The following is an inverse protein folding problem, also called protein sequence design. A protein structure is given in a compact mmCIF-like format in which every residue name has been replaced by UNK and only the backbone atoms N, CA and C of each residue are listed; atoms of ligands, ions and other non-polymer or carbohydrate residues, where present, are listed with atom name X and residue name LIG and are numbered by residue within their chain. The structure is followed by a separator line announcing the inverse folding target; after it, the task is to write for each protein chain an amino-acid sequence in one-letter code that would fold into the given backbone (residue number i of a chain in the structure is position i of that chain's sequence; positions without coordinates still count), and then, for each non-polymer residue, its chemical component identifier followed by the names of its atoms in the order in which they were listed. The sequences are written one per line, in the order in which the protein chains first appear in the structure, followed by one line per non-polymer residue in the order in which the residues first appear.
data_IF_686596646349
#
_entry.id   IF_686596646349
#
_cell.length_a   1.000
_cell.length_b   1.000
_cell.length_c   1.000
_cell.angle_alpha   90.00
_cell.angle_beta   90.00
_cell.angle_gamma   90.00
#
_symmetry.space_group_name_H-M   'P 1'
#
loop_
_entity.id
_entity.type
_entity.pdbx_description
1 polymer ?
#
# COMPACT_ATOMS: atom_id res chain seq x y z
N UNK A 1 9.82 4.81 21.62
CA UNK A 1 8.66 4.40 20.50
C UNK A 1 8.61 4.32 18.40
N UNK A 2 8.30 3.66 18.21
CA UNK A 2 8.34 3.85 16.95
C UNK A 2 7.41 3.56 15.99
N UNK A 3 6.87 3.76 14.85
CA UNK A 3 5.38 3.72 14.25
C UNK A 3 5.91 2.90 12.86
N UNK A 4 5.24 1.54 13.19
CA UNK A 4 5.06 0.50 11.78
C UNK A 4 4.22 1.40 10.54
N UNK A 5 4.47 1.09 9.27
CA UNK A 5 3.83 1.84 7.92
C UNK A 5 4.12 0.31 6.93
N UNK A 6 2.61 -0.34 6.87
CA UNK A 6 2.98 -1.82 5.85
C UNK A 6 1.87 -0.62 4.83
N UNK A 7 2.65 -1.37 3.52
CA UNK A 7 2.52 -0.79 2.65
C UNK A 7 1.61 -1.46 0.93
N UNK A 8 2.05 -3.41 1.50
CA UNK A 8 1.70 -3.72 0.68
C UNK A 8 1.66 -5.33 0.73
N UNK A 9 1.33 -5.92 0.17
CA UNK A 9 1.55 -7.56 0.40
C UNK A 9 1.40 -8.03 -1.24
N UNK A 10 2.86 -9.04 -1.37
CA UNK A 10 2.37 -9.78 -2.71
C UNK A 10 2.21 -11.04 -2.84
N UNK A 11 1.79 -12.02 -3.34
CA UNK A 11 1.85 -13.46 -3.47
C UNK A 11 2.75 -13.76 -4.26
N UNK A 12 3.77 -14.45 -4.19
CA UNK A 12 5.13 -15.16 -4.71
C UNK A 12 4.59 -16.64 -5.40
N UNK A 13 3.97 -17.20 -4.54
CA UNK A 13 3.71 -18.55 -4.73
C UNK A 13 2.59 -18.73 -3.55
N UNK A 14 1.44 -19.87 -4.35
CA UNK A 14 0.13 -19.76 -3.18
C UNK A 14 -0.39 -21.20 -3.61
N UNK A 15 -1.01 -22.25 -2.63
CA UNK A 15 -1.34 -23.25 -2.51
C UNK A 15 -2.60 -24.16 -3.84
N UNK A 16 -3.71 -22.58 -3.54
CA UNK A 16 -4.49 -22.74 -4.11
C UNK A 16 -4.74 -22.38 -5.56
N UNK A 17 -5.87 -22.41 -6.39
CA UNK A 17 -6.23 -21.38 -7.47
C UNK A 17 -6.59 -20.15 -6.99
N UNK A 18 -6.96 -19.83 -5.87
CA UNK A 18 -7.07 -18.45 -5.53
C UNK A 18 -6.94 -18.80 -3.55
N UNK A 19 -6.20 -18.03 -3.27
CA UNK A 19 -6.10 -17.85 -1.14
C UNK A 19 -7.13 -16.70 -0.46
N UNK A 20 -7.60 -16.75 0.15
CA UNK A 20 -8.50 -15.46 0.34
C UNK A 20 -7.39 -15.48 2.28
N UNK A 21 -6.92 -14.85 1.73
CA UNK A 21 -5.54 -14.34 3.32
C UNK A 21 -5.90 -12.63 3.94
N UNK A 22 -5.91 -13.23 4.94
CA UNK A 22 -5.73 -12.05 5.83
C UNK A 22 -4.43 -11.87 6.99
N UNK A 23 -4.59 -10.61 7.46
CA UNK A 23 -3.42 -9.82 8.15
C UNK A 23 -4.08 -9.68 9.84
N UNK A 24 -3.25 -10.31 10.22
CA UNK A 24 -3.47 -9.71 12.05
C UNK A 24 -2.46 -9.00 12.25
N UNK A 25 -2.38 -7.83 13.87
CA UNK A 25 -1.47 -7.18 14.08
C UNK A 25 -1.75 -7.44 15.77
N UNK A 26 -0.57 -7.49 16.45
CA UNK A 26 -0.85 -7.40 18.04
C UNK A 26 0.41 -6.51 18.66
N UNK A 27 -0.19 -5.16 19.12
CA UNK A 27 0.77 -4.10 19.47
C UNK A 27 1.07 -4.30 20.93
N UNK A 28 2.49 -4.24 21.41
CA UNK A 28 3.05 -4.15 22.82
C UNK A 28 1.94 -5.64 23.66
N UNK A 29 1.96 -5.39 24.56
CA UNK A 29 1.16 -5.22 25.44
C UNK A 29 -0.01 -6.18 25.05
N UNK A 30 -0.62 -5.71 24.31
CA UNK A 30 -2.25 -6.01 23.49
C UNK A 30 -2.20 -7.72 23.21
N UNK A 31 -3.16 -8.27 24.23
CA UNK A 31 -3.39 -9.62 24.11
C UNK A 31 -3.82 -10.05 23.24
N UNK A 32 -4.43 -8.90 22.22
CA UNK A 32 -5.67 -9.79 21.42
C UNK A 32 -5.24 -9.32 19.82
N UNK A 33 -5.27 -10.41 19.09
CA UNK A 33 -4.93 -10.02 18.01
C UNK A 33 -5.82 -8.76 17.13
N UNK A 34 -5.49 -8.08 16.09
CA UNK A 34 -6.48 -7.45 15.23
C UNK A 34 -6.33 -7.60 14.36
N UNK A 35 -7.24 -7.68 13.38
CA UNK A 35 -7.30 -8.03 11.51
C UNK A 35 -7.34 -6.77 11.12
N UNK A 36 -6.36 -6.36 10.18
CA UNK A 36 -6.06 -5.30 9.76
C UNK A 36 -6.57 -4.96 8.54
N UNK A 37 -6.37 -6.32 7.59
CA UNK A 37 -6.72 -6.00 6.15
C UNK A 37 -6.76 -7.64 5.53
N UNK A 38 -7.95 -7.93 4.59
CA UNK A 38 -7.97 -8.97 4.12
C UNK A 38 -8.54 -9.40 3.03
N UNK A 39 -7.98 -10.35 1.80
CA UNK A 39 -8.19 -9.92 0.19
C UNK A 39 -7.81 -11.56 -0.10
N UNK A 40 -8.81 -11.77 -1.56
CA UNK A 40 -7.98 -13.01 -1.87
C UNK A 40 -7.15 -12.92 -2.68
N UNK A 41 -6.30 -13.44 -3.18
CA UNK A 41 -4.68 -13.61 -3.75
C UNK A 41 -4.94 -14.38 -4.60
N UNK A 42 -3.71 -14.30 -5.88
CA UNK A 42 -3.41 -15.55 -6.49
C UNK A 42 -2.14 -15.42 -6.78
N UNK A 43 -1.07 -16.62 -7.33
CA UNK A 43 0.13 -16.33 -7.46
C UNK A 43 0.41 -14.97 -8.67
N UNK A 44 1.50 -14.37 -7.88
CA UNK A 44 1.89 -12.73 -8.47
C UNK A 44 0.85 -11.71 -8.54
N UNK A 45 -0.44 -11.89 -7.70
CA UNK A 45 -1.15 -10.96 -7.36
C UNK A 45 -0.07 -10.37 -6.36
N UNK A 46 -0.08 -8.91 -6.66
CA UNK A 46 -0.09 -7.94 -5.47
C UNK A 46 -1.17 -6.91 -4.96
N UNK A 47 -1.00 -6.86 -3.53
CA UNK A 47 -2.18 -5.71 -2.80
C UNK A 47 -1.49 -4.76 -2.44
N UNK A 48 -2.01 -3.32 -2.54
CA UNK A 48 -1.86 -1.89 -1.78
C UNK A 48 -2.90 -2.49 -0.31
N UNK A 49 -1.58 -2.03 0.54
CA UNK A 49 -2.73 -2.30 1.90
C UNK A 49 -1.75 -1.13 2.75
N UNK A 50 -2.39 0.28 3.53
CA UNK A 50 -1.13 0.88 4.11
C UNK A 50 -2.30 1.45 5.26
N UNK A 51 -1.49 0.86 5.86
CA UNK A 51 -1.85 0.63 7.56
C UNK A 51 -0.75 0.91 8.15
N UNK A 52 -0.99 1.56 9.70
CA UNK A 52 0.11 1.75 10.20
C UNK A 52 -0.04 1.60 12.04
N UNK A 53 0.83 1.59 12.52
CA UNK A 53 0.55 1.85 14.06
C UNK A 53 1.80 2.08 14.87
N UNK A 54 1.71 2.83 15.76
CA UNK A 54 3.17 2.96 16.80
C UNK A 54 3.11 2.09 18.16
N UNK A 55 4.42 1.59 18.47
CA UNK A 55 4.43 0.87 19.52
C UNK A 55 5.58 1.25 19.99
N UNK A 56 6.05 0.56 21.26
CA UNK A 56 6.31 1.10 22.34
C UNK A 56 7.64 0.10 22.62
N UNK A 57 7.47 -1.06 22.85
CA UNK A 57 8.07 -2.05 23.18
C UNK A 57 7.84 -3.13 21.46
N UNK A 58 7.50 -4.17 21.19
CA UNK A 58 7.00 -4.34 20.03
C UNK A 58 5.61 -4.58 19.27
N UNK A 59 5.91 -4.88 18.32
CA UNK A 59 4.55 -4.96 17.02
C UNK A 59 4.96 -6.95 16.70
N UNK A 60 4.07 -7.01 16.45
CA UNK A 60 3.61 -8.54 15.86
C UNK A 60 2.87 -8.17 14.95
N UNK A 61 3.42 -9.15 13.62
CA UNK A 61 1.96 -8.97 12.34
C UNK A 61 2.32 -10.71 11.85
N UNK A 62 1.34 -10.81 11.69
CA UNK A 62 0.57 -12.68 11.35
C UNK A 62 0.13 -12.58 9.95
N UNK A 63 0.28 -13.62 8.99
CA UNK A 63 -0.15 -13.66 7.57
C UNK A 63 -1.16 -14.84 7.91
N UNK A 64 -2.48 -15.19 7.59
CA UNK A 64 -3.17 -16.30 7.48
C UNK A 64 -3.88 -16.46 6.73
N UNK A 65 -3.86 -17.79 6.40
CA UNK A 65 -5.36 -18.26 5.18
C UNK A 65 -6.57 -18.15 5.76
N UNK A 66 -7.93 -18.22 5.13
CA UNK A 66 -9.02 -18.89 5.56
C UNK A 66 -9.77 -19.84 4.52
N UNK A 67 -9.70 -21.05 5.08
CA UNK A 67 -10.83 -22.18 4.20
C UNK A 67 -12.01 -21.78 4.10
N UNK A 68 -12.76 -20.79 3.53
CA UNK A 68 -14.14 -20.30 3.42
C UNK A 68 -15.35 -20.46 4.45
N UNK A 69 -15.33 -19.73 5.63
CA UNK A 69 -16.74 -19.25 6.22
C UNK A 69 -16.78 -18.28 6.33
N UNK A 70 -17.47 -17.32 6.18
CA UNK A 70 -17.89 -16.11 6.89
C UNK A 70 -17.02 -15.77 8.27
N UNK A 71 -16.06 -14.47 8.36
CA UNK A 71 -15.36 -14.73 8.96
C UNK A 71 -16.05 -13.62 10.17
N UNK A 72 -16.41 -13.64 11.59
CA UNK A 72 -16.60 -12.69 12.63
C UNK A 72 -14.68 -11.96 12.90
N UNK A 73 -15.25 -10.74 12.88
CA UNK A 73 -14.00 -9.65 12.76
C UNK A 73 -13.39 -10.37 14.51
N UNK A 74 -11.96 -11.22 13.93
CA UNK A 74 -11.58 -11.24 15.51
C UNK A 74 -11.46 -12.80 15.45
N UNK A 75 -12.22 -13.43 15.12
CA UNK A 75 -12.35 -14.69 15.43
C UNK A 75 -11.42 -15.78 14.18
N UNK A 76 -10.64 -16.27 14.49
CA UNK A 76 -9.97 -17.85 13.86
C UNK A 76 -10.98 -18.73 13.47
N UNK A 77 -11.22 -18.69 12.79
CA UNK A 77 -12.48 -20.29 12.17
C UNK A 77 -11.49 -21.06 12.23
N UNK A 78 -12.26 -22.33 12.91
CA UNK A 78 -12.05 -23.61 12.56
C UNK A 78 -11.72 -24.16 11.20
N UNK A 79 -10.14 -24.29 10.74
CA UNK A 79 -9.60 -24.40 9.00
C UNK A 79 -8.56 -23.10 8.66
N UNK A 80 -8.58 -21.83 9.65
CA UNK A 80 -7.92 -21.08 9.33
C UNK A 80 -6.30 -21.41 9.51
N UNK A 81 -5.09 -21.60 8.11
CA UNK A 81 -4.01 -21.79 8.57
C UNK A 81 -2.96 -20.61 8.66
N UNK A 82 -2.56 -20.74 9.35
CA UNK A 82 -1.25 -20.03 9.82
C UNK A 82 0.08 -19.80 8.89
N UNK A 83 0.30 -18.52 8.10
CA UNK A 83 0.80 -19.23 6.31
C UNK A 83 2.64 -17.83 6.98
N UNK A 84 2.25 -17.43 8.37
CA UNK A 84 3.79 -17.43 9.25
C UNK A 84 3.21 -16.17 9.89
N UNK A 85 4.48 -15.48 10.69
CA UNK A 85 4.34 -13.83 11.84
C UNK A 85 5.97 -13.58 11.59
N UNK A 86 6.01 -12.40 12.39
CA UNK A 86 7.55 -11.82 12.64
C UNK A 86 6.76 -10.83 13.63
N UNK A 87 7.96 -10.14 14.49
CA UNK A 87 8.02 -9.56 15.77
C UNK A 87 9.07 -8.20 15.28
N UNK A 88 8.87 -7.18 15.22
CA UNK A 88 9.83 -6.13 15.44
C UNK A 88 9.25 -5.47 16.51
N UNK A 89 10.75 -5.84 17.42
CA UNK A 89 11.03 -4.75 18.60
C UNK A 89 11.74 -3.59 18.65
N UNK A 90 11.81 -2.44 19.85
CA UNK A 90 12.24 -1.28 19.79
C UNK A 90 13.97 -1.46 20.62
N UNK A 91 14.45 -0.66 21.05
CA UNK A 91 15.17 0.01 19.82
C UNK A 91 15.92 -0.44 18.49
N UNK A 92 15.32 0.22 17.34
CA UNK A 92 15.60 -0.05 16.18
C UNK A 92 16.40 0.65 15.18
N UNK A 93 17.58 0.55 14.45
CA UNK A 93 18.36 1.84 13.55
C UNK A 93 17.57 1.64 12.01
N UNK A 94 16.91 0.31 12.11
CA UNK A 94 16.94 0.31 10.64
C UNK A 94 15.66 1.20 10.07
N UNK A 95 16.14 1.67 9.33
CA UNK A 95 15.28 2.71 8.29
C UNK A 95 15.07 2.62 6.62
N UNK A 96 13.77 2.92 6.33
CA UNK A 96 13.39 3.13 4.71
C UNK A 96 12.72 1.66 4.63
N UNK A 97 12.14 1.83 3.15
CA UNK A 97 11.91 -0.14 3.05
C UNK A 97 12.14 -1.07 3.27
N UNK A 98 11.50 -1.68 4.01
CA UNK A 98 11.75 -3.46 4.26
C UNK A 98 10.77 -4.36 3.45
N UNK A 99 11.45 -5.56 3.35
CA UNK A 99 10.41 -6.67 2.55
C UNK A 99 10.70 -7.24 4.20
N UNK A 100 9.52 -8.25 4.08
CA UNK A 100 9.44 -9.81 5.10
C UNK A 100 8.82 -10.87 4.21
N UNK A 101 9.65 -11.90 4.27
CA UNK A 101 8.99 -13.21 3.13
C UNK A 101 8.61 -13.83 4.16
N UNK A 102 7.56 -14.50 4.03
CA UNK A 102 6.54 -15.19 5.31
C UNK A 102 6.55 -17.01 3.76
N UNK A 103 6.75 -17.63 3.91
CA UNK A 103 6.62 -19.05 3.61
C UNK A 103 5.93 -20.24 4.49
N UNK A 104 4.98 -20.37 4.17
CA UNK A 104 3.94 -21.49 5.10
C UNK A 104 4.37 -22.88 4.08
N UNK A 105 4.36 -23.84 4.67
CA UNK A 105 4.48 -25.20 4.15
C UNK A 105 3.41 -26.24 5.03
N UNK A 106 2.15 -26.24 3.92
CA UNK A 106 0.77 -26.74 4.73
C UNK A 106 0.73 -27.62 4.08
N UNK A 107 0.20 -29.29 4.54
CA UNK A 107 -0.32 -30.28 4.15
C UNK A 107 0.97 -30.85 2.64
N UNK A 108 2.05 -30.50 2.43
CA UNK A 108 3.00 -30.79 1.42
C UNK A 108 2.83 -29.93 0.01
N UNK A 109 1.89 -28.67 0.45
CA UNK A 109 1.92 -27.22 -0.51
C UNK A 109 2.44 -26.02 -0.08
N UNK A 110 3.48 -25.19 -0.52
CA UNK A 110 3.88 -23.70 -0.27
C UNK A 110 3.26 -22.73 -0.22
N UNK A 111 2.74 -22.09 0.47
CA UNK A 111 2.35 -20.34 -0.06
C UNK A 111 3.80 -19.53 0.15
N UNK A 112 3.89 -18.58 -0.22
CA UNK A 112 4.70 -17.66 -0.46
C UNK A 112 4.67 -16.18 -0.58
N UNK A 113 4.59 -15.26 0.57
CA UNK A 113 4.39 -13.71 0.65
C UNK A 113 5.28 -12.95 0.91
N UNK A 114 5.33 -12.06 0.18
CA UNK A 114 6.00 -10.71 0.68
C UNK A 114 5.59 -9.60 1.27
N UNK A 115 6.12 -9.01 2.62
CA UNK A 115 5.16 -8.02 2.95
C UNK A 115 6.18 -6.86 2.67
N UNK A 116 5.67 -6.00 2.54
CA UNK A 116 6.59 -4.85 2.06
C UNK A 116 5.81 -3.47 3.45
N UNK A 117 7.11 -3.06 3.94
CA UNK A 117 6.78 -1.89 5.27
C UNK A 117 8.09 -0.74 5.44
N UNK A 118 7.63 -0.20 6.56
CA UNK A 118 8.84 0.78 7.27
C UNK A 118 8.71 0.90 8.87
N UNK A 119 9.88 0.73 9.44
CA UNK A 119 9.96 1.22 10.44
C UNK A 119 10.12 2.86 10.48
N UNK A 120 9.05 3.83 11.55
CA UNK A 120 9.60 5.26 10.81
C UNK A 120 10.02 5.52 13.06
N UNK A 121 11.00 5.77 12.90
CA UNK A 121 11.42 5.95 14.38
C UNK A 121 11.03 7.71 14.53
N UNK A 122 10.02 7.52 15.83
CA UNK A 122 9.56 9.19 15.82
C UNK A 122 10.41 9.33 16.91
N UNK A 123 10.88 10.20 16.87
CA UNK A 123 11.46 10.85 18.45
C UNK A 123 10.56 12.65 18.52
N UNK A 124 9.41 11.74 19.33
CA UNK A 124 9.09 12.59 20.45
C UNK A 124 8.13 13.88 20.09
N UNK A 125 8.12 14.32 18.89
CA UNK A 125 7.57 15.31 18.51
C UNK A 125 6.97 14.96 17.19
N UNK A 126 5.66 14.89 16.81
CA UNK A 126 4.98 14.51 15.60
C UNK A 126 5.15 15.71 14.58
N UNK A 127 6.16 15.47 14.02
CA UNK A 127 6.05 16.65 12.57
C UNK A 127 5.06 17.31 11.69
N UNK A 128 4.72 18.02 11.49
CA UNK A 128 3.51 18.93 10.33
C UNK A 128 3.61 17.86 9.73
N UNK A 129 2.31 17.37 9.62
CA UNK A 129 1.64 15.71 9.44
C UNK A 129 2.23 15.66 8.43
N UNK A 130 2.88 14.23 8.83
CA UNK A 130 3.81 13.43 7.30
C UNK A 130 2.50 12.59 6.18
N UNK A 131 1.51 13.10 6.55
CA UNK A 131 -0.07 12.10 6.41
C UNK A 131 -0.74 12.70 5.05
N UNK A 132 -0.37 12.43 3.55
CA UNK A 132 -0.95 12.33 2.62
C UNK A 132 -2.42 11.93 2.28
N UNK A 133 -3.77 12.71 1.60
CA UNK A 133 -4.36 11.50 1.14
C UNK A 133 -4.89 11.86 -0.44
N UNK A 134 -4.38 11.26 -1.19
CA UNK A 134 -4.92 11.04 -2.65
C UNK A 134 -6.04 10.79 -2.71
N UNK A 135 -6.82 12.08 -3.20
CA UNK A 135 -8.23 12.15 -3.84
C UNK A 135 -8.75 11.29 -5.02
N UNK A 136 -8.24 11.77 -6.09
CA UNK A 136 -8.55 11.37 -7.40
C UNK A 136 -7.55 11.32 -8.54
N UNK A 137 -7.50 10.99 -9.40
CA UNK A 137 -6.95 11.08 -10.52
C UNK A 137 -7.62 10.99 -12.20
N UNK A 138 -6.72 12.21 -12.75
CA UNK A 138 -7.77 13.17 -13.53
C UNK A 138 -7.14 12.59 -15.23
N UNK A 139 -7.48 12.08 -15.98
CA UNK A 139 -7.29 11.84 -17.32
C UNK A 139 -7.19 12.70 -18.10
N UNK A 140 -6.06 13.60 -18.65
CA UNK A 140 -6.50 14.78 -19.44
C UNK A 140 -6.33 14.55 -20.75
N UNK A 141 -5.67 13.30 -20.94
CA UNK A 141 -5.19 12.94 -22.18
C UNK A 141 -4.65 11.84 -22.58
N UNK A 142 -6.03 10.54 -22.80
CA UNK A 142 -5.31 9.54 -22.83
C UNK A 142 -4.29 9.35 -24.66
N UNK A 143 -3.73 8.09 -24.00
CA UNK A 143 -3.13 7.87 -25.16
C UNK A 143 -3.92 7.27 -26.54
N UNK A 144 -4.68 6.31 -26.07
CA UNK A 144 -5.96 5.61 -27.00
C UNK A 144 -7.39 6.06 -26.29
N UNK A 145 -8.17 5.35 -26.87
CA UNK A 145 -9.63 5.04 -26.53
C UNK A 145 -9.81 5.23 -24.76
N UNK A 146 -8.83 4.06 -24.66
CA UNK A 146 -8.91 3.63 -23.25
C UNK A 146 -7.55 3.46 -22.27
N UNK A 147 -6.99 3.62 -21.57
CA UNK A 147 -5.67 3.61 -20.83
C UNK A 147 -5.84 2.90 -19.58
N UNK A 148 -5.03 1.58 -19.69
CA UNK A 148 -5.58 0.51 -18.40
C UNK A 148 -4.18 1.51 -16.97
N UNK A 149 -4.18 2.49 -16.37
CA UNK A 149 -3.43 3.00 -15.82
C UNK A 149 -3.33 2.59 -14.13
N UNK A 150 -2.17 2.74 -13.23
CA UNK A 150 -1.87 2.46 -12.08
C UNK A 150 -1.14 3.17 -11.61
N UNK A 151 -0.86 3.37 -10.02
CA UNK A 151 0.49 3.93 -9.37
C UNK A 151 0.84 3.34 -8.49
N UNK A 152 2.04 3.54 -8.35
CA UNK A 152 3.28 3.23 -7.28
C UNK A 152 3.43 3.77 -6.42
N UNK A 153 3.92 3.61 -5.05
CA UNK A 153 4.37 4.16 -4.20
C UNK A 153 5.39 3.60 -3.41
N UNK A 154 6.52 4.45 -3.55
CA UNK A 154 7.95 3.54 -3.15
C UNK A 154 8.12 2.44 -4.10
N UNK A 155 7.70 2.49 -4.99
CA UNK A 155 7.63 1.17 -5.94
C UNK A 155 6.58 -0.01 -5.47
N UNK A 156 6.13 0.61 -4.87
CA UNK A 156 4.59 -0.80 -4.77
C UNK A 156 3.34 0.00 -4.81
N UNK A 157 2.40 -1.51 -5.48
CA UNK A 157 1.54 -1.16 -5.86
C UNK A 157 0.56 -0.46 -5.20
N UNK A 158 -0.30 0.66 -5.57
CA UNK A 158 -0.90 1.52 -4.49
C UNK A 158 -2.23 1.96 -5.11
N UNK A 159 -2.68 1.52 -6.09
CA UNK A 159 -3.97 1.99 -6.73
C UNK A 159 -3.94 1.32 -8.21
N UNK A 160 -4.97 0.95 -8.70
CA UNK A 160 -5.16 0.17 -10.10
C UNK A 160 -4.79 -1.04 -10.25
N UNK A 161 -4.60 -1.40 -11.12
CA UNK A 161 -4.84 -0.79 -12.23
C UNK A 161 -6.43 -0.88 -13.12
N UNK A 162 -6.45 0.65 -13.43
CA UNK A 162 -8.07 0.53 -13.83
C UNK A 162 -8.10 1.38 -15.31
N UNK A 163 -9.39 1.34 -16.34
CA UNK A 163 -9.19 1.97 -17.49
C UNK A 163 -10.05 3.60 -17.03
N UNK A 164 -9.17 3.96 -18.15
CA UNK A 164 -9.60 5.19 -18.27
C UNK A 164 -9.59 6.10 -19.73
N UNK A 165 -10.41 7.16 -20.13
CA UNK A 165 -10.57 7.49 -21.09
C UNK A 165 -10.31 8.97 -20.74
N UNK A 166 -9.98 10.03 -21.73
CA UNK A 166 -9.77 11.28 -22.06
C UNK A 166 -10.83 12.01 -21.19
N UNK A 167 -10.24 12.98 -20.62
CA UNK A 167 -11.62 13.28 -19.21
C UNK A 167 -12.03 12.57 -18.28
N UNK A 168 -11.96 11.69 -18.26
CA UNK A 168 -12.21 10.88 -17.32
C UNK A 168 -11.44 11.07 -15.99
N UNK A 169 -12.41 10.90 -14.99
CA UNK A 169 -11.83 10.73 -13.39
C UNK A 169 -12.13 9.60 -12.61
N UNK A 170 -10.95 9.24 -11.94
CA UNK A 170 -11.08 8.48 -11.00
C UNK A 170 -11.11 8.67 -9.20
N UNK A 171 -11.86 8.29 -8.42
CA UNK A 171 -11.76 8.36 -6.72
C UNK A 171 -10.43 7.41 -6.07
N UNK A 172 -9.26 7.94 -5.93
CA UNK A 172 -7.83 7.44 -5.40
C UNK A 172 -8.75 7.28 -3.59
N UNK A 173 -9.08 7.73 -3.13
CA UNK A 173 -9.20 8.15 -1.85
C UNK A 173 -8.30 7.13 -0.57
N UNK A 174 -7.00 7.13 -0.88
CA UNK A 174 -6.13 6.50 0.00
C UNK A 174 -5.22 7.10 0.71
N UNK A 175 -5.12 7.03 2.03
CA UNK A 175 -3.74 8.07 2.94
C UNK A 175 -2.77 7.26 3.04
N UNK A 176 -1.61 7.60 2.94
CA UNK A 176 -0.30 7.29 2.87
C UNK A 176 0.64 8.22 3.96
N UNK A 177 1.25 7.37 5.02
CA UNK A 177 2.60 8.12 5.50
C UNK A 177 3.52 8.57 4.49
N UNK A 178 4.19 9.69 4.37
CA UNK A 178 5.52 9.98 3.80
C UNK A 178 6.58 10.59 5.14
N UNK A 179 7.74 9.58 5.17
CA UNK A 179 8.40 9.49 5.75
C UNK A 179 9.98 10.04 4.97
N UNK A 180 10.15 11.40 4.78
CA UNK A 180 11.45 11.87 4.59
C UNK A 180 10.73 12.06 2.67
N UNK A 181 11.22 11.63 1.79
CA UNK A 181 11.41 11.56 0.07
C UNK A 181 10.65 10.40 -0.10
N UNK A 182 9.36 10.70 -0.39
CA UNK A 182 8.70 9.08 -1.04
C UNK A 182 8.70 9.14 -2.28
N UNK A 183 8.67 8.23 -3.44
CA UNK A 183 8.67 8.09 -4.73
C UNK A 183 7.05 7.88 -5.05
N UNK A 184 6.48 8.62 -5.93
CA UNK A 184 5.06 7.95 -6.96
C UNK A 184 5.49 7.91 -8.19
N UNK A 185 4.95 6.82 -8.62
CA UNK A 185 4.79 6.80 -10.13
C UNK A 185 3.23 6.36 -10.87
N UNK A 186 3.21 7.19 -11.71
CA UNK A 186 2.33 6.59 -12.76
C UNK A 186 2.34 5.35 -14.03
N UNK A 187 1.91 4.41 -13.86
CA UNK A 187 2.34 3.28 -15.51
C UNK A 187 0.70 3.57 -15.53
N UNK A 188 1.14 2.72 -17.14
CA UNK A 188 0.11 2.40 -18.14
C UNK A 188 0.54 0.44 -18.09
N UNK A 189 -0.16 -0.16 -18.26
CA UNK A 189 -0.42 -1.58 -18.45
C UNK A 189 -1.28 -1.61 -19.86
N UNK A 190 -0.26 -2.16 -21.21
CA UNK A 190 -1.09 -2.42 -22.30
C UNK A 190 -1.51 -3.96 -22.62
N UNK A 191 -2.41 -4.26 -23.16
CA UNK A 191 -3.14 -5.53 -24.04
C UNK A 191 -2.00 -6.83 -23.66
N UNK A 192 -0.89 -6.71 -23.57
CA UNK A 192 -0.27 -7.26 -23.34
C UNK A 192 0.80 -7.81 -22.23
N UNK A 193 0.72 -6.98 -21.38
CA UNK A 193 1.21 -7.14 -19.62
C UNK A 193 2.31 -5.75 -19.56
N UNK A 194 2.95 -5.40 -21.08
CA UNK A 194 4.05 -4.06 -20.91
C UNK A 194 3.80 -3.37 -19.68
N UNK A 195 4.17 -2.84 -19.12
CA UNK A 195 4.15 -1.56 -18.26
C UNK A 195 4.91 0.17 -18.68
N UNK A 196 4.59 0.90 -19.31
CA UNK A 196 4.90 2.31 -20.04
C UNK A 196 5.23 3.14 -18.62
N UNK A 197 6.37 3.24 -18.22
CA UNK A 197 6.89 4.63 -17.27
C UNK A 197 6.15 5.47 -17.48
N UNK A 198 4.83 6.77 -17.23
CA UNK A 198 4.33 7.99 -17.63
C UNK A 198 4.68 8.87 -16.78
N UNK A 199 5.82 8.71 -16.19
CA UNK A 199 6.01 9.71 -14.97
C UNK A 199 6.22 9.44 -13.43
N UNK A 200 7.29 9.78 -12.88
CA UNK A 200 7.11 9.79 -11.43
C UNK A 200 7.62 11.26 -10.63
N UNK A 201 6.91 11.64 -9.66
CA UNK A 201 7.32 12.46 -8.85
C UNK A 201 7.80 12.05 -7.02
N UNK A 202 8.34 12.91 -6.84
CA UNK A 202 8.75 12.54 -5.43
C UNK A 202 7.83 13.70 -4.60
N UNK A 203 7.56 12.95 -3.37
CA UNK A 203 6.69 13.49 -2.43
C UNK A 203 7.53 13.72 -0.99
N UNK A 204 6.89 14.75 -0.84
CA UNK A 204 7.54 14.76 0.84
C UNK A 204 6.78 15.49 1.26
N UNK A 205 6.52 15.34 3.15
CA UNK A 205 5.99 15.97 4.19
C UNK A 205 5.52 17.26 4.14
N UNK A 206 7.33 18.25 4.24
CA UNK A 206 7.47 19.51 3.92
C UNK A 206 6.89 20.01 2.54
N UNK A 207 6.98 19.30 1.63
CA UNK A 207 6.23 20.17 0.52
C UNK A 207 4.89 20.79 0.01
N UNK A 208 4.52 20.52 1.21
CA UNK A 208 2.93 20.56 0.97
C UNK A 208 2.66 21.19 2.48
N UNK A 209 1.48 22.94 2.35
CA UNK A 209 1.58 23.77 3.63
C UNK A 209 1.08 22.81 4.32
N UNK A 210 0.80 23.69 5.91
CA UNK A 210 0.66 23.38 7.08
C UNK A 210 -0.66 21.86 7.23
N UNK A 211 -0.88 21.00 8.08
CA UNK A 211 -2.16 20.30 7.93
C UNK A 211 -3.12 20.86 8.43
N UNK A 212 -4.66 21.02 7.78
CA UNK A 212 -5.63 21.33 8.10
C UNK A 212 -6.17 22.39 6.97
N UNK A 213 -5.00 22.60 5.77
CA UNK A 213 -5.59 22.75 4.88
C UNK A 213 -6.50 22.26 4.12
N UNK A 214 -8.16 22.30 3.57
CA UNK A 214 -8.64 22.00 2.74
C UNK A 214 -8.37 21.94 0.83
N UNK A 215 -7.06 22.48 1.20
CA UNK A 215 -6.21 23.09 -0.08
C UNK A 215 -5.59 21.68 -0.94
N UNK A 216 -6.37 21.64 -1.95
CA UNK A 216 -6.07 20.40 -2.87
C UNK A 216 -5.04 20.44 -3.53
N UNK A 217 -3.74 19.93 -3.61
CA UNK A 217 -2.46 19.79 -4.17
C UNK A 217 -2.80 19.18 -5.55
N UNK A 218 -1.55 19.16 -6.57
CA UNK A 218 -1.09 18.46 -7.63
C UNK A 218 -0.26 18.12 -8.48
N UNK A 219 -0.13 16.70 -8.99
CA UNK A 219 1.01 16.25 -9.47
C UNK A 219 0.57 16.38 -11.26
N UNK A 220 1.13 17.02 -12.05
CA UNK A 220 0.85 16.27 -13.38
C UNK A 220 1.75 14.94 -13.85
N UNK A 221 1.55 14.67 -14.56
CA UNK A 221 2.15 13.26 -15.00
C UNK A 221 1.92 13.03 -16.49
N UNK A 222 3.33 13.33 -17.17
CA UNK A 222 2.98 13.90 -18.83
C UNK A 222 4.18 12.67 -19.59
N UNK A 223 3.74 11.78 -20.92
CA UNK A 223 4.63 10.97 -21.40
C UNK A 223 4.33 11.61 -22.88
N UNK A 224 5.36 11.84 -23.47
CA UNK A 224 5.42 12.00 -24.33
C UNK A 224 6.40 10.87 -25.15
N UNK A 225 5.88 10.10 -26.70
CA UNK A 225 6.56 9.47 -27.01
C UNK A 225 7.07 10.31 -28.66
N UNK A 226 6.39 11.11 -28.79
CA UNK A 226 6.07 12.03 -29.97
C UNK A 226 4.88 12.65 -30.31
N UNK A 227 4.99 13.78 -31.50
CA UNK A 227 4.46 14.98 -31.39
C UNK A 227 2.91 14.35 -31.34
N UNK A 228 2.50 13.42 -31.73
CA UNK A 228 1.05 12.35 -31.87
C UNK A 228 0.44 12.11 -30.81
N UNK A 229 1.76 11.43 -29.92
CA UNK A 229 1.63 10.24 -28.40
C UNK A 229 2.15 11.15 -27.55
N UNK A 230 0.96 11.54 -27.05
CA UNK A 230 1.03 11.94 -25.74
C UNK A 230 -0.07 11.45 -24.75
N UNK A 231 0.43 11.52 -23.54
CA UNK A 231 -0.52 11.21 -22.14
C UNK A 231 -0.24 12.36 -21.10
N UNK A 232 -1.43 12.69 -20.49
CA UNK A 232 -1.19 13.35 -19.41
C UNK A 232 -2.31 13.42 -18.61
N UNK A 233 -1.60 13.21 -17.43
CA UNK A 233 -2.65 12.60 -16.17
C UNK A 233 -2.54 14.05 -14.79
N UNK A 234 -3.60 14.59 -14.26
CA UNK A 234 -3.40 14.73 -12.78
C UNK A 234 -3.70 14.31 -11.69
N UNK A 235 -2.90 13.62 -10.98
CA UNK A 235 -3.12 13.39 -9.71
C UNK A 235 -3.61 14.40 -8.51
N UNK A 236 -4.18 14.16 -7.59
CA UNK A 236 -4.58 15.44 -6.63
C UNK A 236 -4.68 14.63 -5.29
N UNK A 237 -4.07 15.81 -4.91
CA UNK A 237 -3.79 14.82 -2.76
C UNK A 237 -4.07 16.12 -2.19
N UNK A 238 -3.97 16.03 -1.14
CA UNK A 238 -3.90 16.91 0.52
C UNK A 238 -3.42 16.67 1.48
N UNK A 239 -2.87 17.68 2.48
CA UNK A 239 -2.41 16.86 3.69
C UNK A 239 -3.51 16.45 4.61
N UNK A 240 -3.59 15.35 5.63
CA UNK A 240 -4.37 14.81 5.88
C UNK A 240 -3.99 15.31 7.68
N UNK A 241 -4.60 15.09 8.87
CA UNK A 241 -4.02 15.29 10.27
C UNK A 241 -3.54 13.47 10.35
N UNK A 242 -2.94 13.29 11.28
CA UNK A 242 -2.90 11.94 12.05
C UNK A 242 -3.95 11.25 11.82
N UNK A 243 -3.97 10.37 11.40
CA UNK A 243 -5.27 9.32 12.31
C UNK A 243 -4.48 8.30 12.84
N UNK A 244 -4.81 8.63 13.95
CA UNK A 244 -4.84 8.14 15.14
C UNK A 244 -5.69 6.95 15.24
N UNK A 245 -4.99 6.01 14.91
CA UNK A 245 -6.26 4.44 14.55
C UNK A 245 -5.78 3.64 15.93
N UNK A 246 -6.53 4.06 16.66
CA UNK A 246 -6.95 3.10 18.07
C UNK A 246 -6.68 1.79 17.96
#
# INVERSE_FOLDING_TARGET
MARFVLYGITCQDNQESEDEVYLQTRVDDNRNWQEVWASDMNTGDAKSLIWHSDYTDRIRIKLMESDGMARAAGSTAPGDDELGYFELTVPRNDTGMMEQVLTANVGGLSSTYKISYEIVNTPGVAAVSDWIVFTRLKCNDAKGITDKVYLTFNNHPFWGPLKMKTDGERTINRTVYVSGQCKLQLWEEDSTGNNDDLGSATITAQSYGAANSDREYNIQFRWRASSTRDSRYTLYFRQAEPQVVH
#
